data_IF_756725863532
#
_entry.id   IF_756725863532
#
_cell.length_a   1.000
_cell.length_b   1.000
_cell.length_c   1.000
_cell.angle_alpha   90.00
_cell.angle_beta   90.00
_cell.angle_gamma   90.00
#
_symmetry.space_group_name_H-M   'P 1'
#
loop_
_entity.id
_entity.type
_entity.pdbx_description
1 polymer ?
#
# COMPACT_ATOMS: atom_id res chain seq x y z
N UNK A 1 7.85 6.52 51.97
CA UNK A 1 7.68 4.86 51.22
C UNK A 1 6.70 4.43 51.01
N UNK A 2 5.27 3.96 52.17
CA UNK A 2 3.91 3.66 51.91
C UNK A 2 3.08 4.41 50.53
N UNK A 3 3.25 5.56 50.49
CA UNK A 3 2.55 6.39 49.91
C UNK A 3 2.36 6.32 48.68
N UNK A 4 4.49 5.83 48.36
CA UNK A 4 4.77 5.92 46.44
C UNK A 4 4.52 4.11 46.47
N UNK A 5 4.49 3.34 47.32
CA UNK A 5 3.67 2.24 47.03
C UNK A 5 2.89 1.62 46.84
N UNK A 6 2.01 2.61 47.20
CA UNK A 6 0.14 2.88 47.19
C UNK A 6 0.34 3.05 45.63
N UNK A 7 0.70 4.18 45.25
CA UNK A 7 0.72 5.02 44.22
C UNK A 7 1.16 4.14 43.01
N UNK A 8 2.12 3.16 43.22
CA UNK A 8 2.38 2.35 42.21
C UNK A 8 1.91 1.06 41.88
N UNK A 9 0.96 0.68 42.81
CA UNK A 9 -0.01 0.07 43.07
C UNK A 9 -0.67 0.26 41.99
N UNK A 10 -1.63 1.27 42.27
CA UNK A 10 -3.01 1.69 41.61
C UNK A 10 -2.50 2.41 40.11
N UNK A 11 -1.63 2.68 39.55
CA UNK A 11 -0.71 2.92 38.53
C UNK A 11 -0.91 1.60 37.82
N UNK A 12 -0.26 0.36 38.17
CA UNK A 12 -0.66 -0.75 37.70
C UNK A 12 -1.10 -1.56 37.66
N UNK A 13 -2.71 -1.14 38.01
CA UNK A 13 -3.53 -1.95 37.72
C UNK A 13 -4.31 -0.91 37.10
N UNK A 14 -4.40 -0.34 36.69
CA UNK A 14 -4.71 0.92 35.80
C UNK A 14 -4.72 0.25 34.08
N UNK A 15 -2.77 -0.06 34.37
CA UNK A 15 -2.17 -0.09 32.87
C UNK A 15 -2.93 -2.13 32.34
N UNK A 16 -3.41 -2.24 33.47
CA UNK A 16 -3.63 -3.63 33.03
C UNK A 16 -5.08 -3.69 33.35
N UNK A 17 -5.95 -3.35 33.14
CA UNK A 17 -7.47 -2.72 32.99
C UNK A 17 -7.87 -2.46 31.50
N UNK A 18 -6.64 -1.46 31.00
CA UNK A 18 -6.93 -1.02 29.63
C UNK A 18 -6.41 -1.93 28.42
N UNK A 19 -5.60 -3.26 29.00
CA UNK A 19 -5.37 -4.00 28.13
C UNK A 19 -6.44 -5.16 27.29
N UNK A 20 -7.63 -5.41 28.41
CA UNK A 20 -8.74 -5.81 28.46
C UNK A 20 -9.85 -6.13 27.49
N UNK A 21 -9.83 -4.94 26.81
CA UNK A 21 -10.73 -4.83 26.02
C UNK A 21 -10.85 -4.54 24.30
N UNK A 22 -10.11 -5.04 23.80
CA UNK A 22 -9.83 -5.18 22.39
C UNK A 22 -9.88 -6.57 22.00
N UNK A 23 -11.64 -6.25 21.30
CA UNK A 23 -12.21 -7.75 20.65
C UNK A 23 -11.60 -8.34 19.89
N UNK A 24 -10.82 -9.27 19.66
CA UNK A 24 -10.21 -10.10 18.48
C UNK A 24 -11.39 -10.38 17.87
N UNK A 25 -11.89 -9.85 16.78
CA UNK A 25 -12.99 -9.68 15.64
C UNK A 25 -11.51 -10.33 14.81
N UNK A 26 -11.98 -11.38 14.82
CA UNK A 26 -11.68 -12.65 13.56
C UNK A 26 -12.79 -12.21 12.72
N UNK A 27 -11.44 -10.98 11.85
CA UNK A 27 -12.34 -10.62 10.47
C UNK A 27 -12.44 -11.92 9.30
N UNK A 28 -13.42 -12.69 9.39
CA UNK A 28 -13.73 -13.48 8.27
C UNK A 28 -13.53 -12.87 6.65
N UNK A 29 -13.30 -13.46 5.88
CA UNK A 29 -12.94 -12.85 4.76
C UNK A 29 -14.55 -13.20 3.83
N UNK A 30 -15.15 -11.96 3.63
CA UNK A 30 -16.73 -12.19 3.21
C UNK A 30 -16.24 -12.62 1.63
N UNK A 31 -17.12 -13.77 0.67
CA UNK A 31 -17.14 -14.21 -0.51
C UNK A 31 -17.22 -12.80 -1.10
N UNK A 32 -16.12 -12.36 -2.14
CA UNK A 32 -16.45 -11.38 -3.17
C UNK A 32 -17.26 -12.21 -4.37
N UNK A 33 -18.60 -11.64 -3.91
CA UNK A 33 -19.96 -11.80 -5.30
C UNK A 33 -19.45 -11.08 -6.24
N UNK A 34 -18.90 -10.21 -6.65
CA UNK A 34 -18.87 -9.10 -7.63
C UNK A 34 -17.65 -8.78 -8.27
N UNK A 35 -16.92 -8.10 -9.47
CA UNK A 35 -15.65 -7.13 -9.57
C UNK A 35 -15.70 -6.45 -9.12
N UNK A 36 -16.95 -5.42 -8.81
CA UNK A 36 -17.29 -4.59 -7.83
C UNK A 36 -16.96 -4.70 -6.17
N UNK A 37 -17.14 -5.39 -5.60
CA UNK A 37 -16.86 -5.96 -4.41
C UNK A 37 -15.08 -6.13 -4.09
N UNK A 38 -14.97 -6.93 -5.65
CA UNK A 38 -13.54 -6.96 -5.89
C UNK A 38 -12.34 -6.22 -5.32
N UNK A 39 -13.15 -4.87 -6.53
CA UNK A 39 -12.22 -3.50 -6.61
C UNK A 39 -12.34 -2.59 -5.16
N UNK A 40 -13.74 -2.68 -4.59
CA UNK A 40 -13.65 -2.22 -3.25
C UNK A 40 -12.77 -2.39 -1.99
N UNK A 41 -12.51 -3.84 -2.64
CA UNK A 41 -11.59 -4.74 -1.37
C UNK A 41 -10.11 -4.54 -1.77
N UNK A 42 -9.58 -4.02 -2.76
CA UNK A 42 -8.51 -3.76 -3.69
C UNK A 42 -8.37 -2.19 -2.52
N UNK A 43 -9.10 -1.51 -2.72
CA UNK A 43 -8.65 0.22 -2.53
C UNK A 43 -7.70 0.01 -0.75
N UNK A 44 -6.74 0.80 -0.04
CA UNK A 44 -6.85 0.71 1.03
C UNK A 44 -6.16 -0.50 1.60
N UNK A 45 -5.34 -1.39 0.93
CA UNK A 45 -5.53 -2.65 1.00
C UNK A 45 -3.93 -2.34 1.99
N UNK A 46 -3.38 -3.36 2.84
CA UNK A 46 -2.00 -3.10 3.52
C UNK A 46 -1.22 -4.04 2.17
N UNK A 47 0.13 -3.09 2.29
CA UNK A 47 0.93 -3.40 1.42
C UNK A 47 1.60 -4.91 1.63
N UNK A 48 1.17 -5.64 0.45
CA UNK A 48 1.40 -7.33 0.13
C UNK A 48 2.84 -8.06 0.36
N UNK A 49 3.43 -8.41 1.33
CA UNK A 49 4.94 -9.33 1.27
C UNK A 49 5.40 -9.36 -0.57
N UNK A 50 4.60 -9.62 -1.55
CA UNK A 50 5.37 -9.89 -2.53
C UNK A 50 5.73 -8.68 -3.43
N UNK A 51 4.87 -7.19 -2.92
CA UNK A 51 5.05 -6.07 -3.44
C UNK A 51 6.20 -5.44 -2.43
N UNK A 52 6.15 -5.72 -1.02
CA UNK A 52 7.50 -5.33 0.00
C UNK A 52 8.73 -5.57 -0.35
N UNK A 53 8.95 -6.82 -0.98
CA UNK A 53 9.75 -7.89 -2.15
C UNK A 53 10.16 -6.89 -3.10
N UNK A 54 9.59 -6.54 -4.01
CA UNK A 54 9.78 -5.69 -5.53
C UNK A 54 10.03 -4.22 -4.96
N UNK A 55 9.54 -3.83 -4.10
CA UNK A 55 10.18 -2.03 -3.80
C UNK A 55 11.50 -2.42 -3.22
N UNK A 56 11.87 -3.30 -2.41
CA UNK A 56 12.79 -3.28 -1.74
C UNK A 56 14.34 -4.06 -2.83
N UNK A 57 14.35 -5.03 -3.72
CA UNK A 57 14.39 -5.06 -5.02
C UNK A 57 14.42 -3.67 -5.38
N UNK A 58 13.64 -2.29 -5.81
CA UNK A 58 13.75 -1.69 -6.66
C UNK A 58 14.85 -0.56 -6.14
N UNK A 59 14.59 -0.59 -4.69
CA UNK A 59 15.91 0.79 -3.67
C UNK A 59 17.00 -0.28 -3.84
N UNK A 60 17.11 -1.52 -3.82
CA UNK A 60 18.60 -2.31 -4.12
C UNK A 60 19.32 -1.68 -5.64
N UNK A 61 18.56 -1.80 -6.99
CA UNK A 61 18.67 -1.22 -7.84
C UNK A 61 19.15 0.03 -7.96
N UNK A 62 18.46 0.66 -7.17
CA UNK A 62 18.89 2.53 -7.80
C UNK A 62 20.19 2.12 -6.57
N UNK A 63 20.41 1.88 -5.90
CA UNK A 63 21.57 2.31 -5.19
C UNK A 63 23.22 0.95 -6.11
N UNK A 64 22.62 0.16 -7.02
CA UNK A 64 23.53 -0.25 -7.78
C UNK A 64 23.71 0.43 -9.25
N UNK A 65 22.76 1.25 -9.40
CA UNK A 65 22.87 2.21 -10.50
C UNK A 65 23.66 2.57 -10.95
N UNK A 66 25.01 3.15 -10.13
CA UNK A 66 26.00 3.50 -10.20
C UNK A 66 26.88 2.39 -11.35
N UNK A 67 26.62 2.87 -12.40
CA UNK A 67 27.62 2.76 -13.66
C UNK A 67 27.59 1.22 -14.43
N UNK A 68 26.46 0.85 -14.70
CA UNK A 68 25.92 -0.37 -15.48
C UNK A 68 25.51 1.07 -16.39
N UNK A 69 25.92 0.65 -17.32
CA UNK A 69 24.50 1.53 -18.64
C UNK A 69 24.01 0.29 -19.38
N UNK A 70 23.01 0.22 -19.17
CA UNK A 70 22.21 -1.02 -20.12
C UNK A 70 22.13 -0.30 -21.82
N UNK A 71 22.32 -0.60 -22.95
CA UNK A 71 21.68 -0.34 -23.79
C UNK A 71 20.58 -0.58 -24.16
N UNK A 72 19.51 0.51 -23.40
CA UNK A 72 17.63 -0.07 -23.88
C UNK A 72 17.59 0.23 -25.26
N UNK A 73 17.12 -0.97 -25.96
CA UNK A 73 16.47 -1.10 -26.88
C UNK A 73 15.21 -0.36 -26.88
N UNK A 74 14.69 0.71 -27.54
CA UNK A 74 13.57 1.29 -27.94
C UNK A 74 12.89 0.38 -28.56
N UNK A 75 11.78 -0.78 -27.66
CA UNK A 75 10.24 -1.39 -28.43
C UNK A 75 9.30 -1.10 -28.94
N UNK A 76 9.58 0.19 -28.76
CA UNK A 76 8.39 1.19 -29.96
C UNK A 76 8.98 2.34 -30.77
N UNK A 77 8.44 1.84 -31.85
CA UNK A 77 8.92 3.27 -33.21
C UNK A 77 8.34 4.51 -32.39
N UNK A 78 8.93 5.74 -33.42
CA UNK A 78 8.27 6.99 -33.53
C UNK A 78 7.22 6.89 -33.53
N UNK A 79 6.54 7.67 -32.03
CA UNK A 79 4.98 7.86 -31.94
C UNK A 79 4.56 9.63 -32.39
N UNK A 80 5.16 9.57 -33.33
CA UNK A 80 4.82 11.06 -34.14
C UNK A 80 3.33 11.06 -34.11
N UNK A 81 2.37 10.44 -34.24
CA UNK A 81 1.28 10.29 -34.19
C UNK A 81 0.14 10.14 -33.71
N UNK A 82 1.00 9.23 -31.62
CA UNK A 82 0.47 9.01 -30.85
C UNK A 82 -0.56 10.05 -30.02
N UNK A 83 -0.86 11.20 -30.84
CA UNK A 83 -1.95 12.46 -29.80
C UNK A 83 -3.12 12.38 -29.25
N UNK A 84 -3.34 10.81 -29.71
CA UNK A 84 -4.48 10.07 -28.27
C UNK A 84 -4.38 10.34 -27.00
N UNK A 85 -4.06 11.30 -26.28
CA UNK A 85 -4.63 11.23 -24.76
C UNK A 85 -5.56 11.64 -24.39
N UNK A 86 -6.34 11.04 -25.44
CA UNK A 86 -7.88 10.50 -24.49
C UNK A 86 -7.27 9.29 -23.58
N UNK A 87 -7.19 9.53 -21.84
CA UNK A 87 -7.59 8.57 -21.30
C UNK A 87 -8.70 8.59 -20.69
N UNK A 88 -9.11 6.94 -20.87
CA UNK A 88 -10.19 6.65 -20.87
C UNK A 88 -10.43 6.97 -19.20
N UNK A 89 -11.71 7.63 -18.58
CA UNK A 89 -11.94 7.78 -17.41
C UNK A 89 -12.82 7.17 -16.61
N UNK A 90 -12.33 5.84 -15.97
CA UNK A 90 -13.35 4.55 -15.58
C UNK A 90 -14.41 5.66 -14.36
N UNK A 91 -15.55 5.17 -13.75
CA UNK A 91 -16.09 5.84 -12.57
C UNK A 91 -15.40 5.58 -11.47
N UNK A 92 -15.00 4.44 -10.81
CA UNK A 92 -13.67 4.61 -10.18
C UNK A 92 -12.45 5.51 -10.27
N UNK A 93 -12.03 5.77 -11.75
CA UNK A 93 -10.85 6.40 -11.41
C UNK A 93 -10.92 7.60 -9.86
N UNK A 94 -11.40 8.28 -10.05
CA UNK A 94 -11.48 9.58 -8.89
C UNK A 94 -11.33 8.23 -6.97
N UNK A 95 -12.33 7.51 -6.68
CA UNK A 95 -11.82 6.48 -5.95
C UNK A 95 -10.29 6.11 -5.71
N UNK A 96 -9.88 5.38 -6.82
CA UNK A 96 -8.29 4.49 -7.32
C UNK A 96 -7.48 5.64 -6.73
N UNK A 97 -7.83 6.73 -7.53
CA UNK A 97 -6.59 8.16 -7.08
C UNK A 97 -6.22 8.51 -5.82
N UNK A 98 -7.09 8.33 -5.22
CA UNK A 98 -7.34 8.51 -3.59
C UNK A 98 -6.79 7.47 -2.57
N UNK A 99 -6.60 6.62 -3.05
CA UNK A 99 -5.79 5.05 -2.64
C UNK A 99 -4.52 5.62 -2.74
N UNK A 100 -4.06 5.38 -1.06
CA UNK A 100 -2.57 5.58 -0.73
C UNK A 100 -1.87 5.02 -1.19
N UNK A 101 -1.97 3.93 -2.02
CA UNK A 101 -1.22 2.70 -2.41
C UNK A 101 -1.19 2.61 -3.72
N UNK A 102 -2.20 3.36 -4.49
CA UNK A 102 -2.11 3.79 -5.84
C UNK A 102 -1.06 4.11 -6.59
N UNK A 103 -0.55 2.91 -7.89
CA UNK A 103 0.47 3.04 -9.09
C UNK A 103 0.17 4.01 -10.01
N UNK A 104 0.42 5.23 -9.87
CA UNK A 104 -0.05 5.95 -11.56
C UNK A 104 1.21 5.23 -12.62
N UNK A 105 0.78 4.21 -13.40
CA UNK A 105 1.80 4.01 -15.15
C UNK A 105 2.02 4.90 -15.97
N UNK A 106 2.68 5.76 -16.16
CA UNK A 106 2.97 6.13 -16.92
C UNK A 106 3.85 5.77 -17.74
N UNK A 107 3.34 5.51 -18.99
CA UNK A 107 4.18 5.01 -20.01
C UNK A 107 5.34 6.38 -20.60
N UNK A 108 6.52 5.86 -20.55
CA UNK A 108 7.56 6.20 -21.00
C UNK A 108 7.16 6.47 -22.23
N UNK A 109 7.72 8.34 -22.31
CA UNK A 109 7.82 8.65 -23.92
C UNK A 109 8.77 8.08 -24.81
#
# INVERSE_FOLDING_TARGET
>A
MKNILTLLIVLSALLLTACSSTPQVAIEKKPLLSDHHLMMSLLHRPVTEDQQMMLAFAQQRERYSNDIFINTVSIKGPKINDNNNQRTTHVYAALIARDVNAISIIAAE
#
